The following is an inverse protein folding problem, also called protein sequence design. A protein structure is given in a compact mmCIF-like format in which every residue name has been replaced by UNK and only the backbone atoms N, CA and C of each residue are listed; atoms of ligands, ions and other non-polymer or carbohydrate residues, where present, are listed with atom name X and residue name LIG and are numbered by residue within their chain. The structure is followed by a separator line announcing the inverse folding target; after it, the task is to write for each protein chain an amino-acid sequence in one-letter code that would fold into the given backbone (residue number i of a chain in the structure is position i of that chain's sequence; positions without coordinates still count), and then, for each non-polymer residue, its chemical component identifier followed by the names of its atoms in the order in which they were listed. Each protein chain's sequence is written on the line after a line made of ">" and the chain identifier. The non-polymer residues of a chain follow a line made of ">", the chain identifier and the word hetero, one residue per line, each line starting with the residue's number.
data_IF_268605830074
#
_entry.id   IF_268605830074
#
_cell.length_a   1.000
_cell.length_b   1.000
_cell.length_c   1.000
_cell.angle_alpha   90.00
_cell.angle_beta   90.00
_cell.angle_gamma   90.00
#
_symmetry.space_group_name_H-M   'P 1'
#
loop_
_entity.id
_entity.type
_entity.pdbx_description
1 polymer ?
#
# COMPACT_ATOMS: atom_id res chain seq x y z
N UNK A 1 15.26 5.12 8.36
CA UNK A 1 14.14 5.55 6.82
C UNK A 1 12.92 6.12 7.25
N UNK A 2 11.89 5.17 7.79
CA UNK A 2 10.42 6.06 8.67
C UNK A 2 10.63 7.31 8.94
N UNK A 3 11.27 7.51 10.12
CA UNK A 3 11.61 8.15 10.71
C UNK A 3 11.78 9.28 10.00
N UNK A 4 12.36 9.68 9.06
CA UNK A 4 12.81 10.78 8.03
C UNK A 4 11.99 11.17 7.06
N UNK A 5 10.67 10.72 6.81
CA UNK A 5 9.92 10.76 5.74
C UNK A 5 8.49 11.08 6.73
N UNK A 6 7.98 10.22 8.23
CA UNK A 6 7.39 10.68 9.62
C UNK A 6 7.91 12.60 9.52
N UNK A 7 9.24 12.68 9.69
CA UNK A 7 9.49 14.40 10.23
C UNK A 7 9.17 15.01 8.84
N UNK A 8 9.42 15.13 7.78
CA UNK A 8 8.98 15.70 6.20
C UNK A 8 7.85 16.02 6.47
N UNK A 9 6.81 15.27 6.58
CA UNK A 9 4.87 15.27 7.00
C UNK A 9 4.63 16.28 8.23
N UNK A 10 5.61 15.98 9.26
CA UNK A 10 5.24 17.33 10.51
C UNK A 10 5.66 18.25 10.21
N UNK A 11 7.20 18.64 9.96
CA UNK A 11 7.71 19.54 9.79
C UNK A 11 7.20 20.66 8.70
N UNK A 12 6.84 20.28 7.79
CA UNK A 12 6.12 20.56 6.21
C UNK A 12 4.83 20.36 5.78
N UNK A 13 3.77 19.99 6.85
CA UNK A 13 2.36 19.63 6.99
C UNK A 13 1.74 19.86 5.73
N UNK A 14 1.58 21.42 5.67
CA UNK A 14 0.70 22.05 4.09
C UNK A 14 1.52 22.17 3.21
N UNK A 15 2.79 22.06 2.94
CA UNK A 15 3.46 21.63 1.41
C UNK A 15 3.15 20.14 1.13
N UNK A 16 3.02 18.93 1.89
CA UNK A 16 2.69 17.21 1.55
C UNK A 16 0.42 17.45 1.27
N UNK A 17 -0.31 18.72 1.57
CA UNK A 17 -1.42 19.10 1.24
C UNK A 17 -1.84 17.60 -0.04
N UNK A 18 -1.34 18.26 -0.47
CA UNK A 18 -1.87 17.28 -2.16
C UNK A 18 -1.51 15.73 -1.92
N UNK A 19 -0.27 15.54 -1.51
CA UNK A 19 0.41 14.00 -1.46
C UNK A 19 -1.13 13.44 -0.35
N UNK A 20 -1.50 13.95 0.69
CA UNK A 20 -2.11 13.22 1.86
C UNK A 20 -3.51 13.43 0.74
N UNK A 21 -4.08 14.46 0.42
CA UNK A 21 -5.14 14.25 -0.91
C UNK A 21 -5.31 13.12 -1.75
N UNK A 22 -4.45 12.57 -2.29
CA UNK A 22 -4.06 11.66 -3.48
C UNK A 22 -3.96 10.23 -2.48
N UNK A 23 -3.16 10.41 -1.07
CA UNK A 23 -3.18 9.08 -0.56
C UNK A 23 -4.62 8.65 0.35
N UNK A 24 -5.68 9.36 0.21
CA UNK A 24 -6.76 9.65 0.44
C UNK A 24 -7.66 8.92 -0.81
N UNK A 25 -7.48 9.21 -1.65
CA UNK A 25 -8.36 9.19 -2.59
C UNK A 25 -7.72 7.54 -2.85
N UNK A 26 -6.45 6.87 -2.88
CA UNK A 26 -6.27 6.18 -3.48
C UNK A 26 -6.56 4.48 -2.41
N UNK A 27 -6.37 4.94 -0.50
CA UNK A 27 -6.80 4.73 0.22
C UNK A 27 -9.08 4.34 0.31
N UNK A 28 -9.42 5.13 -0.50
CA UNK A 28 -10.86 4.75 -1.06
C UNK A 28 -11.04 3.86 -1.76
N UNK A 29 -10.43 3.84 -2.92
CA UNK A 29 -10.41 3.05 -4.08
C UNK A 29 -10.01 1.41 -3.77
N UNK A 30 -9.13 1.21 -2.87
CA UNK A 30 -8.52 0.16 -2.08
C UNK A 30 -9.46 -0.52 -1.29
N UNK A 31 -10.21 0.17 -0.35
CA UNK A 31 -11.44 0.12 0.83
C UNK A 31 -12.65 -0.67 -0.33
N UNK A 32 -12.74 0.17 -1.27
CA UNK A 32 -13.99 0.04 -2.20
C UNK A 32 -13.96 -1.04 -3.06
N UNK A 33 -12.17 -1.84 -3.35
CA UNK A 33 -12.57 -3.11 -4.29
C UNK A 33 -12.05 -4.16 -3.24
N UNK A 34 -11.47 -3.70 -1.82
CA UNK A 34 -11.28 -5.04 -0.79
C UNK A 34 -11.97 -5.98 -0.70
N UNK A 35 -13.34 -5.92 -0.53
CA UNK A 35 -14.39 -7.06 -0.42
C UNK A 35 -14.21 -7.35 -1.41
N UNK A 36 -14.50 -7.67 -2.97
CA UNK A 36 -14.32 -8.31 -4.02
C UNK A 36 -13.08 -9.47 -4.10
N UNK A 37 -11.78 -8.15 -3.16
CA UNK A 37 -10.54 -9.30 -3.86
C UNK A 37 -10.74 -10.56 -2.27
N UNK A 38 -11.09 -9.99 -1.41
CA UNK A 38 -11.36 -10.69 -0.47
C UNK A 38 -12.27 -11.98 -0.05
N UNK A 39 -13.54 -11.75 -0.96
CA UNK A 39 -14.57 -12.91 -1.75
C UNK A 39 -14.11 -13.88 -2.77
N UNK A 40 -13.07 -13.48 -3.29
CA UNK A 40 -11.84 -14.40 -4.24
C UNK A 40 -11.07 -14.64 -3.33
N UNK A 41 -10.55 -14.14 -2.90
CA UNK A 41 -8.88 -14.54 -2.09
C UNK A 41 -9.33 -16.16 -1.11
N UNK A 42 -10.86 -15.43 -0.56
CA UNK A 42 -11.53 -16.64 0.63
C UNK A 42 -11.88 -17.60 -0.45
N UNK A 43 -12.08 -17.95 -1.13
CA UNK A 43 -12.15 -19.36 -2.06
C UNK A 43 -11.20 -20.04 -2.75
N UNK A 44 -9.82 -19.16 -2.83
CA UNK A 44 -8.39 -19.97 -3.00
C UNK A 44 -7.84 -20.17 -2.71
N UNK A 45 -7.34 -19.13 -1.68
CA UNK A 45 -6.63 -19.40 -0.20
C UNK A 45 -6.37 -20.39 0.10
N UNK A 46 -7.49 -20.92 0.97
CA UNK A 46 -7.66 -22.43 1.58
C UNK A 46 -7.21 -23.05 1.43
N UNK A 47 -7.39 -23.72 0.31
CA UNK A 47 -6.80 -24.81 -0.55
C UNK A 47 -5.94 -24.91 -1.59
N UNK A 48 -4.84 -23.68 -1.04
CA UNK A 48 -3.54 -23.30 -2.01
C UNK A 48 -2.43 -24.05 -1.47
N UNK A 49 -1.94 -25.28 -2.30
CA UNK A 49 -0.90 -25.61 -1.71
C UNK A 49 0.59 -24.72 -1.64
N UNK A 50 0.44 -23.80 -2.49
CA UNK A 50 1.97 -23.04 -2.87
C UNK A 50 1.38 -21.54 -2.20
N UNK A 51 1.38 -21.13 -0.75
CA UNK A 51 1.23 -20.04 -0.39
C UNK A 51 1.96 -19.00 -0.82
N UNK A 52 1.37 -18.27 -1.54
CA UNK A 52 2.26 -16.61 -1.44
C UNK A 52 2.53 -15.66 -0.56
N UNK A 53 1.53 -15.88 0.42
CA UNK A 53 1.51 -14.73 1.66
C UNK A 53 2.95 -15.51 2.39
N UNK A 54 4.12 -15.28 2.36
CA UNK A 54 5.37 -15.74 3.02
C UNK A 54 5.98 -14.37 3.30
N UNK A 55 6.54 -14.19 4.51
CA UNK A 55 7.85 -13.11 5.37
C UNK A 55 7.63 -11.83 4.50
N UNK A 56 8.71 -12.51 3.41
CA UNK A 56 9.28 -11.43 2.70
C UNK A 56 8.21 -10.66 2.09
N UNK A 57 7.25 -11.43 1.93
CA UNK A 57 6.25 -10.22 0.90
C UNK A 57 5.35 -9.26 1.90
N UNK A 58 5.72 -8.98 3.50
CA UNK A 58 5.47 -8.72 3.91
C UNK A 58 5.91 -6.90 4.59
N UNK A 59 7.08 -7.15 3.58
CA UNK A 59 7.92 -5.81 3.79
C UNK A 59 7.56 -4.50 3.51
N UNK A 60 7.38 -3.90 4.04
CA UNK A 60 7.29 -2.19 3.63
C UNK A 60 8.27 -1.61 2.64
N UNK A 61 7.62 -1.07 1.37
CA UNK A 61 8.87 -0.49 0.68
C UNK A 61 8.92 1.29 1.21
N UNK A 62 9.71 2.14 0.39
CA UNK A 62 9.47 3.16 0.57
C UNK A 62 8.21 3.84 0.27
N UNK A 63 7.54 3.48 -0.56
CA UNK A 63 6.44 3.50 -1.47
C UNK A 63 5.17 3.59 -0.15
N UNK A 64 5.62 2.44 0.58
CA UNK A 64 4.59 1.92 1.12
C UNK A 64 4.31 2.79 2.50
N UNK A 65 5.86 3.29 2.55
CA UNK A 65 6.09 4.09 3.60
C UNK A 65 5.59 5.65 3.72
N UNK A 66 5.81 6.09 2.77
CA UNK A 66 5.25 7.11 2.28
C UNK A 66 3.62 7.25 2.13
N UNK A 67 2.72 6.37 1.25
CA UNK A 67 1.76 5.95 1.55
C UNK A 67 0.83 6.08 2.99
N UNK A 68 1.47 5.47 3.51
CA UNK A 68 0.96 5.36 5.39
C UNK A 68 1.02 6.20 6.01
N UNK A 69 2.16 7.11 5.47
CA UNK A 69 2.41 8.19 6.69
C UNK A 69 1.33 9.17 6.17
N UNK A 70 0.96 9.29 4.68
CA UNK A 70 0.37 10.43 4.20
C UNK A 70 -1.31 10.49 4.94
N UNK A 71 -1.57 9.14 4.98
CA UNK A 71 -2.78 8.98 5.97
C UNK A 71 -2.71 9.41 7.18
N UNK A 72 -1.83 9.67 7.69
CA UNK A 72 -1.50 9.75 9.37
C UNK A 72 -1.45 8.31 10.14
N UNK A 73 -0.85 6.99 9.59
CA UNK A 73 -1.18 5.90 10.19
C UNK A 73 0.20 5.62 10.43
N UNK A 74 0.57 4.66 11.72
CA UNK A 74 1.44 3.73 11.95
C UNK A 74 1.97 2.61 11.16
N UNK A 75 3.25 2.77 10.43
CA UNK A 75 3.57 1.53 9.97
C UNK A 75 3.45 0.54 10.46
N UNK A 76 2.93 -0.75 10.00
CA UNK A 76 3.05 -1.87 10.95
C UNK A 76 4.03 -2.65 11.28
N UNK A 77 4.68 -2.93 12.70
CA UNK A 77 6.26 -3.66 12.64
C UNK A 77 6.43 -4.24 12.33
N UNK A 78 7.47 -4.99 11.56
CA UNK A 78 8.26 -6.06 11.10
C UNK A 78 8.62 -6.93 12.42
N UNK A 79 8.93 -7.59 12.33
CA UNK A 79 9.48 -8.85 13.39
C UNK A 79 10.62 -9.98 12.19
N UNK A 80 11.76 -9.17 12.38
CA UNK A 80 13.01 -9.44 12.11
C UNK A 80 13.12 -11.29 12.96
N UNK A 81 12.22 -11.80 14.12
CA UNK A 81 12.66 -13.12 13.95
C UNK A 81 11.95 -14.20 13.16
N UNK A 82 10.99 -13.86 12.23
CA UNK A 82 10.53 -14.59 11.18
C UNK A 82 11.24 -14.75 9.92
N UNK A 83 11.75 -16.13 9.53
CA UNK A 83 12.67 -16.28 8.43
C UNK A 83 11.58 -15.52 7.16
N UNK A 84 12.23 -15.20 6.15
CA UNK A 84 11.65 -14.95 4.60
C UNK A 84 10.36 -15.82 4.09
N UNK A 85 10.58 -17.23 4.29
CA UNK A 85 10.39 -18.31 3.38
C UNK A 85 9.12 -18.62 4.72
N UNK A 86 9.03 -18.47 5.54
CA UNK A 86 7.60 -18.50 7.07
C UNK A 86 6.32 -17.58 6.15
N UNK A 87 5.45 -18.26 6.91
CA UNK A 87 4.25 -17.72 6.31
C UNK A 87 4.61 -16.12 6.92
N UNK A 88 3.81 -15.00 6.23
CA UNK A 88 3.50 -13.73 6.77
C UNK A 88 3.51 -13.67 8.37
N UNK A 89 3.91 -12.83 9.16
CA UNK A 89 4.01 -12.29 10.30
C UNK A 89 1.99 -11.87 10.59
N UNK A 90 1.34 -11.66 9.11
CA UNK A 90 0.05 -10.67 9.64
C UNK A 90 -0.83 -11.85 8.92
N UNK A 91 -0.43 -12.91 8.85
CA UNK A 91 -1.47 -14.05 8.54
C UNK A 91 -2.18 -14.51 9.21
N UNK A 92 -3.63 -14.46 9.69
CA UNK A 92 -4.13 -15.05 10.60
C UNK A 92 -4.77 -16.24 10.15
N UNK A 93 -5.53 -17.13 10.89
CA UNK A 93 -6.23 -17.85 10.70
C UNK A 93 -7.59 -18.29 9.60
N UNK A 94 -7.90 -16.45 9.09
CA UNK A 94 -9.17 -16.09 8.57
C UNK A 94 -8.37 -15.04 7.27
N UNK A 95 -7.54 -15.19 7.26
CA UNK A 95 -6.59 -14.25 6.24
C UNK A 95 -5.89 -13.72 6.66
N UNK A 96 -5.37 -11.98 6.47
CA UNK A 96 -4.35 -11.10 6.85
C UNK A 96 -4.91 -10.34 7.54
N UNK A 97 -4.50 -10.20 8.92
CA UNK A 97 -4.74 -9.15 10.10
C UNK A 97 -4.98 -8.06 9.78
N UNK A 98 -4.22 -7.20 8.73
CA UNK A 98 -3.85 -6.01 8.03
C UNK A 98 -5.60 -5.61 7.32
N UNK A 99 -5.87 -4.10 7.61
CA UNK A 99 -6.88 -3.66 6.53
C UNK A 99 -5.76 -3.99 5.01
N UNK A 100 -6.54 -4.01 4.06
CA UNK A 100 -5.93 -3.81 2.76
C UNK A 100 -4.89 -2.57 2.19
N UNK A 101 -5.67 -1.00 2.78
CA UNK A 101 -5.35 0.01 3.06
C UNK A 101 -3.79 -0.08 3.96
N UNK A 102 -3.66 -0.68 4.35
CA UNK A 102 -2.25 -0.87 5.53
C UNK A 102 -1.54 -1.98 5.38
N UNK A 103 -1.51 -2.96 4.38
CA UNK A 103 -0.80 -3.97 3.95
C UNK A 103 -0.05 -3.41 2.68
N UNK A 104 1.09 -3.79 2.78
CA UNK A 104 2.15 -3.48 1.48
C UNK A 104 1.61 -3.70 0.14
N UNK A 105 1.83 -2.50 -0.57
CA UNK A 105 0.59 -2.41 -1.68
C UNK A 105 1.00 -3.79 -2.62
N UNK A 106 2.17 -4.50 -2.58
CA UNK A 106 2.04 -5.61 -3.37
C UNK A 106 0.81 -6.68 -2.99
N UNK A 107 0.06 -6.71 -1.88
CA UNK A 107 -0.80 -7.95 -1.31
C UNK A 107 -1.98 -6.75 -1.77
N UNK A 108 -2.17 -5.90 -2.80
CA UNK A 108 -3.43 -5.12 -3.61
C UNK A 108 -3.41 -5.54 -5.13
N UNK A 109 -2.14 -5.48 -5.67
CA UNK A 109 -2.37 -6.01 -6.80
C UNK A 109 -1.95 -7.05 -7.34
N UNK A 110 -1.22 -7.99 -6.61
CA UNK A 110 -0.69 -9.36 -7.29
C UNK A 110 -1.65 -10.20 -6.91
N UNK A 111 -1.78 -10.93 -7.75
CA UNK A 111 -2.73 -12.20 -7.81
C UNK A 111 -2.38 -13.36 -8.94
N UNK A 112 -1.68 -14.73 -8.08
CA UNK A 112 -1.94 -15.77 -8.88
C UNK A 112 -2.48 -16.54 -9.72
N UNK A 113 -2.06 -17.30 -10.38
CA UNK A 113 -2.62 -17.83 -11.65
C UNK A 113 -4.31 -18.36 -11.45
N UNK A 114 -4.07 -18.95 -10.22
CA UNK A 114 -5.08 -19.86 -9.77
C UNK A 114 -6.35 -18.88 -9.78
N UNK A 115 -5.97 -17.64 -8.88
CA UNK A 115 -6.98 -16.37 -8.15
C UNK A 115 -7.21 -15.45 -9.42
N UNK A 116 -6.70 -15.23 -10.31
CA UNK A 116 -7.04 -14.98 -11.58
C UNK A 116 -7.87 -15.52 -12.67
N UNK A 117 -7.71 -17.17 -12.44
CA UNK A 117 -8.31 -17.73 -13.46
C UNK A 117 -10.10 -17.83 -12.13
N UNK A 118 -10.06 -18.42 -11.02
CA UNK A 118 -11.21 -17.99 -10.50
C UNK A 118 -12.00 -16.55 -10.40
N UNK A 119 -11.00 -15.54 -10.39
CA UNK A 119 -11.86 -14.19 -10.69
C UNK A 119 -12.66 -14.21 -12.66
N UNK A 120 -11.74 -14.83 -13.35
CA UNK A 120 -12.04 -14.55 -14.89
C UNK A 120 -13.23 -15.34 -15.25
N UNK A 121 -13.55 -16.75 -14.43
CA UNK A 121 -14.05 -18.10 -14.33
C UNK A 121 -15.96 -16.94 -13.53
N UNK A 122 -15.84 -15.74 -12.04
CA UNK A 122 -16.89 -15.88 -11.76
C UNK A 122 -17.66 -14.80 -12.26
N UNK A 123 -16.73 -13.82 -12.81
CA UNK A 123 -16.86 -12.44 -13.41
C UNK A 123 -17.61 -12.31 -14.83
N UNK A 124 -18.32 -11.41 -14.79
CA UNK A 124 -18.43 -11.03 -16.60
C UNK A 124 -17.37 -10.47 -17.36
N UNK A 125 -17.07 -10.17 -18.81
CA UNK A 125 -16.38 -9.50 -19.19
C UNK A 125 -16.24 -8.59 -18.85
N UNK A 126 -17.78 -7.95 -18.42
CA UNK A 126 -17.63 -5.85 -18.31
C UNK A 126 -17.61 -5.75 -16.71
N UNK A 127 -17.44 -7.13 -15.89
CA UNK A 127 -17.21 -6.98 -14.12
C UNK A 127 -15.46 -7.34 -14.46
N UNK A 128 -15.14 -8.13 -15.19
CA UNK A 128 -13.64 -8.13 -14.84
C UNK A 128 -13.10 -6.47 -15.65
N UNK A 129 -13.36 -5.82 -16.65
CA UNK A 129 -12.82 -4.84 -17.30
C UNK A 129 -12.94 -3.96 -16.42
N UNK A 130 -14.07 -3.30 -15.67
CA UNK A 130 -14.09 -2.65 -14.17
C UNK A 130 -13.45 -2.78 -13.01
N UNK A 131 -12.86 -4.44 -12.70
CA UNK A 131 -11.86 -4.35 -11.42
C UNK A 131 -10.59 -4.44 -12.61
N UNK A 132 -10.16 -4.53 -13.37
CA UNK A 132 -8.88 -4.07 -14.05
C UNK A 132 -8.90 -2.56 -13.75
N UNK A 133 -9.74 -1.49 -14.14
CA UNK A 133 -9.79 -0.55 -14.06
C UNK A 133 -9.56 0.34 -12.91
N UNK A 134 -10.02 -0.33 -11.79
CA UNK A 134 -9.89 0.07 -10.48
C UNK A 134 -8.54 -0.04 -9.96
N UNK A 135 -7.74 -1.53 -10.47
CA UNK A 135 -6.74 -1.58 -9.89
C UNK A 135 -5.75 -0.31 -10.88
N UNK A 136 -5.84 -0.10 -11.95
CA UNK A 136 -5.22 0.90 -12.68
C UNK A 136 -5.15 2.23 -12.40
N UNK A 137 -6.59 2.50 -11.63
CA UNK A 137 -6.91 4.20 -10.72
C UNK A 137 -5.91 3.90 -9.43
N UNK A 138 -5.98 2.90 -8.63
CA UNK A 138 -5.30 3.12 -7.16
C UNK A 138 -3.41 3.27 -7.78
N UNK A 139 -3.08 2.28 -8.64
CA UNK A 139 -1.83 2.15 -9.34
C UNK A 139 -1.54 4.03 -9.60
N UNK A 140 -2.35 4.28 -10.32
CA UNK A 140 -2.13 5.83 -11.06
C UNK A 140 -1.93 6.76 -9.96
N UNK A 141 -3.18 6.49 -8.77
CA UNK A 141 -3.07 7.64 -7.86
C UNK A 141 -2.12 7.23 -7.09
N UNK A 142 -1.56 6.42 -6.58
CA UNK A 142 -0.46 5.99 -5.74
C UNK A 142 1.26 6.48 -6.67
N UNK A 143 1.02 6.37 -7.80
CA UNK A 143 2.08 6.73 -8.72
C UNK A 143 2.01 8.37 -8.36
N UNK A 144 0.97 8.86 -9.24
CA UNK A 144 0.87 10.27 -8.58
C UNK A 144 1.53 10.79 -7.44
N UNK A 145 0.94 10.27 -6.13
CA UNK A 145 1.40 10.59 -4.77
C UNK A 145 2.68 10.72 -4.70
N UNK A 146 3.68 9.57 -5.20
CA UNK A 146 5.15 9.27 -4.95
C UNK A 146 5.42 10.55 -5.53
N UNK A 147 5.41 10.56 -6.97
CA UNK A 147 5.74 11.92 -7.22
C UNK A 147 5.79 13.01 -7.28
N UNK A 148 4.83 13.20 -6.40
CA UNK A 148 4.67 14.40 -5.95
C UNK A 148 5.10 14.87 -4.46
N UNK A 149 5.27 13.37 -3.68
CA UNK A 149 6.21 13.42 -2.49
C UNK A 149 7.60 14.32 -2.94
N UNK A 150 7.89 13.39 -4.07
CA UNK A 150 9.71 13.48 -4.77
C UNK A 150 10.21 14.74 -4.64
N UNK A 151 9.06 15.43 -5.42
CA UNK A 151 9.63 16.64 -6.34
C UNK A 151 9.32 17.60 -5.11
N UNK A 152 8.29 17.73 -4.06
CA UNK A 152 8.42 18.58 -3.33
C UNK A 152 9.45 18.24 -1.98
N UNK A 153 10.09 17.18 -1.86
CA UNK A 153 10.96 16.54 -0.84
C UNK A 153 12.46 17.05 -1.61
N UNK A 154 13.08 17.03 -2.67
CA UNK A 154 13.14 17.59 -3.54
C UNK A 154 13.44 19.47 -3.39
N UNK A 155 12.43 19.83 -3.46
CA UNK A 155 12.57 21.06 -3.35
C UNK A 155 12.88 21.91 -1.80
N UNK A 156 12.12 21.00 -0.93
CA UNK A 156 12.68 21.48 0.19
C UNK A 156 13.99 21.15 0.87
N UNK A 157 14.41 20.01 0.55
CA UNK A 157 16.19 19.79 0.41
C UNK A 157 17.01 20.32 -0.13
N UNK A 158 16.64 21.87 -1.27
CA UNK A 158 17.54 22.71 -2.23
C UNK A 158 17.25 24.03 -1.47
N UNK A 159 16.18 24.42 -0.56
CA UNK A 159 15.70 25.50 -0.14
C UNK A 159 16.88 25.56 0.60
N UNK A 160 17.70 26.66 0.81
CA UNK A 160 18.61 26.95 1.85
C UNK A 160 17.97 27.42 3.23
N UNK A 161 19.05 26.88 3.88
CA UNK A 161 18.49 26.71 5.24
C UNK A 161 18.86 28.52 5.81
N UNK A 162 17.69 28.83 6.27
CA UNK A 162 17.38 30.04 6.67
C UNK A 162 18.27 30.44 8.30
N UNK A 163 19.65 30.81 8.23
CA UNK A 163 20.16 30.98 8.95
C UNK A 163 19.85 32.05 10.76
N UNK A 164 18.59 32.91 10.41
CA UNK A 164 18.36 33.65 11.03
C UNK A 164 17.00 33.18 12.07
N UNK A 165 17.11 32.57 12.89
CA UNK A 165 15.83 32.57 14.30
C UNK A 165 17.31 32.05 15.26
N UNK A 166 18.21 32.62 15.79
CA UNK A 166 18.41 33.31 16.79
C UNK A 166 18.79 34.22 17.16
N UNK A 167 17.67 34.95 17.83
CA UNK A 167 17.18 35.82 19.09
C UNK A 167 16.58 36.21 20.10
#
# INVERSE_FOLDING_TARGET
>A
MPNSIRLLFSDHGDAFAEVRRSARQAETLIETISPLIEAYTSAVCPECTSICCINRHSSFDQSDVIFITALGKDIPEDDPGIADTDACMFLGSRGCTLRRSERPYRCTWFFCSALMDQIMQQTSAAGYREFIKMLRNITNNRTTMINDFETISMKLSSSPKNPLKNK
#
